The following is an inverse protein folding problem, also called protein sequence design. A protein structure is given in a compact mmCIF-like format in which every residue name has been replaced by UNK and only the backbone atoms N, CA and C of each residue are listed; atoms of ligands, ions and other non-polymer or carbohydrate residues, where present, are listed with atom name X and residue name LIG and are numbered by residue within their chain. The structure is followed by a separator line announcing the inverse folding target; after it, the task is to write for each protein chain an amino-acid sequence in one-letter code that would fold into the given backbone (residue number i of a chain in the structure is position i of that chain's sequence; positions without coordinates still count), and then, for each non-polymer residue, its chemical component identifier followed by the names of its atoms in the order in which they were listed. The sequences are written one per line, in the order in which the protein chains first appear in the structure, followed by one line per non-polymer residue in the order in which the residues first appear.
data_IF_890115697648
#
_entry.id   IF_890115697648
#
_cell.length_a   1.000
_cell.length_b   1.000
_cell.length_c   1.000
_cell.angle_alpha   90.00
_cell.angle_beta   90.00
_cell.angle_gamma   90.00
#
_symmetry.space_group_name_H-M   'P 1'
#
loop_
_entity.id
_entity.type
_entity.pdbx_description
1 polymer ?
#
# COMPACT_ATOMS: atom_id res chain seq x y z
N UNK A 1 19.00 78.18 10.17
CA UNK A 1 18.01 78.56 11.74
C UNK A 1 17.00 77.65 10.96
N UNK A 2 17.22 76.61 11.43
CA UNK A 2 16.27 76.04 13.22
C UNK A 2 14.67 76.60 13.02
N UNK A 3 13.81 75.88 13.14
CA UNK A 3 13.10 75.11 14.27
C UNK A 3 12.48 74.21 14.00
N UNK A 4 12.85 73.09 15.30
CA UNK A 4 12.05 71.87 15.60
C UNK A 4 11.06 72.81 16.67
N UNK A 5 9.92 72.58 16.63
CA UNK A 5 9.35 72.03 17.86
C UNK A 5 9.10 70.86 18.41
N UNK A 6 9.31 70.06 19.33
CA UNK A 6 9.22 69.30 20.45
C UNK A 6 7.96 69.27 21.26
N UNK A 7 7.75 67.88 20.73
CA UNK A 7 6.31 66.85 21.31
C UNK A 7 5.88 67.33 23.03
N UNK A 8 4.91 67.31 23.23
CA UNK A 8 4.80 65.78 24.18
C UNK A 8 2.75 65.79 23.99
N UNK A 9 2.47 64.41 24.59
CA UNK A 9 1.41 64.10 25.32
C UNK A 9 1.21 62.90 24.73
N UNK A 10 1.17 61.78 25.11
CA UNK A 10 0.90 60.42 25.53
C UNK A 10 -0.61 60.13 25.65
N UNK A 11 -1.17 59.37 24.59
CA UNK A 11 -2.74 58.97 24.50
C UNK A 11 -3.25 58.00 23.69
N UNK A 12 -3.73 56.84 24.38
CA UNK A 12 -4.36 55.66 23.93
C UNK A 12 -2.85 54.43 22.74
N UNK A 13 -2.47 53.89 23.91
CA UNK A 13 -1.71 52.70 23.24
C UNK A 13 -3.14 51.52 23.50
N UNK A 14 -4.37 51.82 22.59
CA UNK A 14 -4.96 51.19 22.27
C UNK A 14 -4.37 49.81 22.31
N UNK A 15 -5.14 48.67 22.39
CA UNK A 15 -4.94 47.55 22.59
C UNK A 15 -5.38 46.72 20.97
N UNK A 16 -4.09 47.27 20.08
CA UNK A 16 -4.15 46.45 18.93
C UNK A 16 -3.30 45.33 18.89
N UNK A 17 -4.48 44.31 19.26
CA UNK A 17 -4.11 42.58 19.05
C UNK A 17 -3.61 42.94 17.54
N UNK A 18 -2.14 42.18 17.80
CA UNK A 18 -1.56 42.13 16.23
C UNK A 18 -2.82 40.97 16.05
N UNK A 19 -3.05 41.43 14.39
CA UNK A 19 -3.92 40.76 13.85
C UNK A 19 -3.46 39.84 12.83
N UNK A 20 -2.67 38.89 13.95
CA UNK A 20 -2.08 37.53 13.10
C UNK A 20 -2.69 36.97 12.40
N UNK A 21 -2.88 37.08 10.98
CA UNK A 21 -3.51 35.84 10.10
C UNK A 21 -2.46 35.19 10.15
N UNK A 22 -2.66 34.26 10.98
CA UNK A 22 -1.96 33.17 10.94
C UNK A 22 -2.06 31.97 9.84
N UNK A 23 -2.13 32.28 8.52
CA UNK A 23 -2.40 31.88 7.65
C UNK A 23 -1.79 30.26 7.63
N UNK A 24 -2.30 29.71 8.78
CA UNK A 24 -1.78 28.11 8.80
C UNK A 24 -2.13 27.46 7.73
N UNK A 25 -1.53 26.96 7.48
CA UNK A 25 -1.01 25.81 6.28
C UNK A 25 -2.24 24.93 6.44
N UNK A 26 -3.82 25.21 6.91
CA UNK A 26 -5.03 24.87 6.61
C UNK A 26 -5.62 25.50 5.38
N UNK A 27 -5.27 26.13 4.86
CA UNK A 27 -5.70 26.45 3.29
C UNK A 27 -5.61 25.62 2.50
N UNK A 28 -4.21 24.81 2.49
CA UNK A 28 -4.07 23.48 1.15
C UNK A 28 -4.81 22.54 1.54
N UNK A 29 -5.70 22.30 0.92
CA UNK A 29 -6.61 21.29 0.30
C UNK A 29 -6.78 19.98 1.54
N UNK A 30 -7.35 20.02 2.42
CA UNK A 30 -7.32 19.04 3.11
C UNK A 30 -8.60 17.79 2.94
N UNK A 31 -8.15 16.55 2.77
CA UNK A 31 -8.55 15.72 1.99
C UNK A 31 -9.60 14.91 3.33
N UNK A 32 -10.48 14.69 3.68
CA UNK A 32 -11.55 14.04 4.16
C UNK A 32 -10.97 12.89 5.05
N UNK A 33 -11.08 12.37 6.21
CA UNK A 33 -10.42 11.19 6.77
C UNK A 33 -11.09 9.72 6.07
N UNK A 34 -12.49 9.51 4.77
CA UNK A 34 -12.44 8.83 4.06
C UNK A 34 -11.65 8.40 2.51
N UNK A 35 -11.73 9.83 2.52
CA UNK A 35 -10.68 9.65 1.27
C UNK A 35 -8.87 9.30 1.59
N UNK A 36 -8.64 9.94 2.89
CA UNK A 36 -7.17 9.82 3.19
C UNK A 36 -7.05 7.90 3.25
N UNK A 37 -8.23 7.20 4.06
CA UNK A 37 -8.30 5.74 4.61
C UNK A 37 -8.71 5.18 2.73
N UNK A 38 -9.52 5.65 1.90
CA UNK A 38 -9.46 4.82 0.51
C UNK A 38 -7.74 5.10 -0.30
N UNK A 39 -6.97 5.88 0.26
CA UNK A 39 -5.97 5.55 -0.72
C UNK A 39 -5.07 4.75 -0.12
N UNK A 40 -5.23 4.41 1.25
CA UNK A 40 -4.22 3.34 2.25
C UNK A 40 -4.74 2.31 1.76
N UNK A 41 -5.83 1.68 1.79
CA UNK A 41 -6.99 0.91 1.93
C UNK A 41 -6.61 0.60 0.33
N UNK A 42 -6.94 1.08 -0.54
CA UNK A 42 -6.22 0.82 -2.05
C UNK A 42 -5.23 0.52 -2.51
N UNK A 43 -3.85 0.93 -1.63
CA UNK A 43 -2.55 0.25 -1.78
C UNK A 43 -2.63 -1.03 -0.77
N UNK A 44 -3.26 -0.71 0.00
CA UNK A 44 -2.80 -2.10 0.94
C UNK A 44 -3.63 -3.64 0.76
N UNK A 45 -4.95 -2.78 0.41
CA UNK A 45 -5.70 -3.99 -0.26
C UNK A 45 -5.58 -4.73 -1.19
N UNK A 46 -4.82 -4.19 -2.53
CA UNK A 46 -4.53 -4.52 -3.59
C UNK A 46 -3.37 -5.56 -3.98
N UNK A 47 -2.25 -5.87 -2.69
CA UNK A 47 -1.47 -6.70 -2.56
C UNK A 47 -2.46 -7.81 -2.14
N UNK A 48 -3.16 -7.76 -1.47
CA UNK A 48 -4.10 -8.98 -0.90
C UNK A 48 -4.54 -10.34 -1.98
N UNK A 49 -5.04 -9.56 -3.17
CA UNK A 49 -5.21 -10.13 -4.44
C UNK A 49 -4.26 -10.82 -4.99
N UNK A 50 -3.12 -10.95 -5.43
CA UNK A 50 -1.87 -11.35 -5.83
C UNK A 50 -1.25 -11.76 -4.79
N UNK A 51 -1.00 -11.36 -3.62
CA UNK A 51 0.02 -12.13 -2.37
C UNK A 51 -0.35 -13.99 -2.08
N UNK A 52 -1.64 -13.88 -2.32
CA UNK A 52 -2.35 -15.62 -2.20
C UNK A 52 -1.46 -16.33 -3.35
N UNK A 53 -1.77 -15.92 -4.73
CA UNK A 53 -1.16 -16.98 -5.57
C UNK A 53 -0.15 -16.92 -6.11
N UNK A 54 0.64 -15.78 -5.40
CA UNK A 54 2.20 -15.81 -5.56
C UNK A 54 2.71 -17.01 -4.66
N UNK A 55 2.24 -16.49 -3.06
CA UNK A 55 2.90 -17.50 -2.00
C UNK A 55 2.69 -18.68 -2.26
N UNK A 56 1.02 -19.20 -2.92
CA UNK A 56 1.06 -20.28 -3.01
C UNK A 56 1.98 -21.02 -4.18
N UNK A 57 2.22 -20.17 -5.24
CA UNK A 57 3.20 -20.90 -6.21
C UNK A 57 4.93 -21.37 -5.83
N UNK A 58 5.17 -20.39 -4.86
CA UNK A 58 6.73 -20.40 -4.40
C UNK A 58 6.50 -21.17 -3.39
N UNK A 59 5.54 -21.47 -2.53
CA UNK A 59 5.59 -22.18 -0.82
C UNK A 59 5.19 -23.00 -0.77
N UNK A 60 4.01 -23.69 -2.12
CA UNK A 60 3.22 -24.36 -2.18
C UNK A 60 1.39 -24.41 -1.42
N UNK A 61 1.00 -25.50 -0.61
CA UNK A 61 -0.19 -25.52 0.70
C UNK A 61 0.11 -24.35 1.29
N UNK A 62 1.31 -24.38 2.07
CA UNK A 62 1.32 -24.16 3.48
C UNK A 62 1.97 -22.38 3.41
N UNK A 63 1.26 -21.80 2.26
CA UNK A 63 1.61 -20.03 2.05
C UNK A 63 0.11 -19.19 3.16
N UNK A 64 -0.81 -20.22 3.00
CA UNK A 64 -1.56 -19.18 4.28
C UNK A 64 -1.36 -18.88 5.88
N UNK A 65 -0.40 -19.79 6.08
CA UNK A 65 0.46 -19.82 7.50
C UNK A 65 1.30 -18.62 7.05
N UNK A 66 2.11 -18.78 6.70
CA UNK A 66 3.32 -17.34 6.20
C UNK A 66 2.81 -15.92 5.83
N UNK A 67 1.47 -16.13 5.26
CA UNK A 67 0.46 -15.01 5.12
C UNK A 67 -0.13 -14.41 6.54
N UNK A 68 -0.22 -15.28 7.24
CA UNK A 68 -0.71 -15.29 8.20
C UNK A 68 0.38 -14.82 9.42
N UNK A 69 1.38 -15.11 9.50
CA UNK A 69 2.71 -14.91 10.45
C UNK A 69 2.93 -13.52 9.90
N UNK A 70 2.78 -12.67 8.39
CA UNK A 70 3.16 -11.40 7.91
C UNK A 70 2.18 -10.47 8.47
N UNK A 71 1.11 -10.97 8.47
CA UNK A 71 -0.45 -10.06 8.78
C UNK A 71 -0.30 -9.75 9.92
N UNK A 72 0.17 -10.87 10.88
CA UNK A 72 0.75 -10.19 12.93
C UNK A 72 1.87 -9.53 12.59
N UNK A 73 2.96 -9.63 11.70
CA UNK A 73 4.28 -8.80 11.95
C UNK A 73 3.62 -7.70 11.63
N UNK A 74 2.60 -7.58 10.50
CA UNK A 74 2.26 -6.38 9.95
C UNK A 74 1.79 -5.49 11.27
N UNK A 75 0.85 -5.75 12.24
CA UNK A 75 0.59 -4.72 13.17
C UNK A 75 1.77 -4.21 13.95
N UNK A 76 2.64 -4.81 14.06
CA UNK A 76 3.86 -4.28 14.99
C UNK A 76 4.44 -3.34 14.30
N UNK A 77 4.44 -3.20 13.01
CA UNK A 77 4.92 -2.09 11.58
C UNK A 77 4.18 -1.15 11.87
N UNK A 78 2.77 -1.59 11.57
CA UNK A 78 1.57 -0.39 12.15
C UNK A 78 1.47 0.47 13.36
N UNK A 79 2.03 -0.12 14.39
CA UNK A 79 2.21 0.27 15.81
C UNK A 79 3.97 1.42 15.59
N UNK A 80 4.39 0.63 15.09
CA UNK A 80 6.02 2.28 14.24
C UNK A 80 5.39 3.22 13.92
N UNK A 81 4.70 2.83 12.58
CA UNK A 81 3.66 3.91 11.95
C UNK A 81 3.24 4.99 12.71
N UNK A 82 2.57 4.50 13.28
CA UNK A 82 1.49 5.23 14.40
C UNK A 82 2.00 6.30 15.07
N UNK A 83 2.98 5.57 16.44
CA UNK A 83 4.02 5.82 16.67
C UNK A 83 4.88 7.15 16.17
N UNK A 84 5.57 6.84 14.96
CA UNK A 84 5.97 7.76 14.13
C UNK A 84 5.36 9.12 13.30
N UNK A 85 4.28 8.97 13.56
CA UNK A 85 3.67 10.09 13.17
C UNK A 85 2.87 10.97 14.11
N UNK A 86 2.52 10.42 15.13
CA UNK A 86 3.00 11.12 16.67
C UNK A 86 3.91 12.37 16.86
N UNK A 87 5.35 11.70 16.12
CA UNK A 87 6.30 12.80 16.36
C UNK A 87 5.42 14.06 16.03
N UNK A 88 5.94 15.63 16.16
CA UNK A 88 5.71 16.89 16.08
C UNK A 88 6.14 17.34 14.58
N UNK A 89 6.59 16.69 14.04
CA UNK A 89 7.14 16.98 12.66
C UNK A 89 6.40 17.08 11.64
N UNK A 90 6.39 17.70 10.19
CA UNK A 90 5.28 17.79 9.24
C UNK A 90 5.55 16.41 8.56
N UNK A 91 4.96 14.94 8.51
CA UNK A 91 4.48 13.95 8.34
C UNK A 91 5.31 13.47 7.14
N UNK A 92 5.44 11.95 6.40
CA UNK A 92 5.88 11.39 5.59
C UNK A 92 7.34 11.33 5.93
N UNK A 93 7.63 9.93 5.63
CA UNK A 93 8.95 9.27 6.12
C UNK A 93 10.22 9.50 5.76
N UNK A 94 10.24 10.56 4.66
CA UNK A 94 12.07 11.46 5.05
C UNK A 94 12.12 12.33 6.00
N UNK A 95 11.04 12.87 6.87
CA UNK A 95 11.05 13.99 7.51
C UNK A 95 11.03 13.30 9.24
N UNK A 96 10.69 11.97 9.19
CA UNK A 96 10.33 11.54 10.32
C UNK A 96 11.92 11.10 10.83
N UNK A 97 12.17 10.17 9.61
CA UNK A 97 13.50 9.16 9.74
C UNK A 97 14.81 10.55 10.12
N UNK A 98 15.03 11.41 9.03
CA UNK A 98 15.65 12.59 9.45
C UNK A 98 15.78 12.97 11.08
N UNK A 99 14.66 13.11 11.39
CA UNK A 99 14.60 13.81 12.98
C UNK A 99 15.37 12.78 13.92
N UNK A 100 14.49 11.30 13.75
CA UNK A 100 15.14 10.66 14.74
C UNK A 100 16.33 9.80 14.56
N UNK A 101 16.74 9.82 13.58
CA UNK A 101 17.99 9.08 13.03
C UNK A 101 19.14 9.38 12.32
N UNK A 102 18.57 10.87 11.61
CA UNK A 102 19.90 11.36 10.64
C UNK A 102 19.49 11.55 9.48
N UNK A 103 20.42 12.82 9.16
CA UNK A 103 20.43 12.40 7.35
C UNK A 103 20.66 11.71 6.37
N UNK A 104 21.79 10.73 6.78
CA UNK A 104 22.22 9.48 5.76
C UNK A 104 20.98 8.33 5.96
N UNK A 105 20.53 8.61 6.80
CA UNK A 105 19.07 7.35 7.06
C UNK A 105 17.71 7.38 6.49
N UNK A 106 17.73 9.31 7.01
CA UNK A 106 16.38 9.33 5.77
C UNK A 106 16.71 9.48 4.05
N UNK A 107 18.25 9.82 3.40
CA UNK A 107 18.18 9.19 2.09
C UNK A 107 17.77 8.41 1.77
N UNK A 108 18.25 6.98 2.68
CA UNK A 108 18.56 5.53 2.11
C UNK A 108 16.35 5.05 2.44
N UNK A 109 16.03 5.57 3.20
CA UNK A 109 14.57 5.51 3.30
C UNK A 109 13.90 5.93 1.86
N UNK A 110 13.96 7.23 1.88
CA UNK A 110 13.52 8.08 0.62
C UNK A 110 14.01 7.15 -0.35
N UNK A 111 15.12 6.94 -0.77
CA UNK A 111 15.48 6.22 -2.09
C UNK A 111 14.89 4.92 -2.03
N UNK A 112 14.43 3.85 -1.12
CA UNK A 112 13.95 2.79 -0.79
C UNK A 112 12.38 3.06 -0.80
N UNK A 113 11.70 3.78 -0.17
CA UNK A 113 10.66 4.44 -0.89
C UNK A 113 9.84 4.23 -2.31
N UNK A 114 10.96 5.48 -3.07
CA UNK A 114 10.76 6.16 -4.05
C UNK A 114 10.96 4.57 -5.22
N UNK A 115 12.09 3.67 -4.64
CA UNK A 115 12.06 2.58 -5.69
C UNK A 115 10.57 1.67 -5.65
N UNK A 116 10.25 1.48 -4.28
CA UNK A 116 9.21 0.93 -3.75
C UNK A 116 7.49 1.12 -5.07
N UNK A 117 7.65 2.84 -4.92
CA UNK A 117 6.41 3.24 -5.44
C UNK A 117 6.79 3.24 -7.14
N UNK A 118 7.88 3.13 -7.57
CA UNK A 118 8.71 3.02 -9.16
C UNK A 118 7.78 1.40 -9.82
N UNK A 119 7.89 0.48 -8.58
CA UNK A 119 7.73 -0.84 -8.92
C UNK A 119 6.13 -1.21 -8.32
N UNK A 120 5.73 -0.66 -7.68
CA UNK A 120 4.27 -0.78 -7.13
C UNK A 120 3.22 -0.74 -7.93
N UNK A 121 3.65 0.15 -9.03
CA UNK A 121 2.40 0.61 -10.21
C UNK A 121 2.55 -0.11 -11.25
N UNK A 122 3.25 -0.33 -11.60
CA UNK A 122 3.65 -1.34 -13.07
C UNK A 122 2.97 -2.88 -12.39
N UNK A 123 3.62 -3.09 -11.35
CA UNK A 123 3.47 -4.69 -10.98
C UNK A 123 2.26 -4.88 -10.79
N UNK A 124 1.58 -3.92 -10.56
CA UNK A 124 -0.19 -4.29 -10.01
C UNK A 124 -0.89 -3.74 -11.61
N UNK A 125 -0.38 -2.84 -12.25
CA UNK A 125 -0.86 -2.89 -13.76
C UNK A 125 -0.58 -4.35 -14.21
N UNK A 126 0.54 -4.74 -14.29
CA UNK A 126 0.44 -6.28 -15.09
C UNK A 126 -0.25 -7.40 -14.43
N UNK A 127 -0.15 -7.46 -12.98
CA UNK A 127 -0.84 -8.10 -11.95
C UNK A 127 -2.94 -8.41 -12.70
N UNK A 128 -3.17 -6.80 -12.84
CA UNK A 128 -4.56 -6.67 -13.37
C UNK A 128 -4.62 -7.42 -14.51
N UNK A 129 -3.59 -6.54 -15.29
CA UNK A 129 -3.25 -7.22 -16.70
C UNK A 129 -3.87 -8.97 -17.35
N UNK A 130 -3.07 -9.74 -16.04
CA UNK A 130 -2.65 -10.92 -16.26
C UNK A 130 -4.28 -11.29 -15.96
N UNK A 131 -4.58 -11.01 -14.79
CA UNK A 131 -6.23 -11.52 -14.43
C UNK A 131 -7.47 -11.15 -15.37
N UNK A 132 -7.49 -9.81 -15.67
CA UNK A 132 -7.87 -9.64 -17.12
C UNK A 132 -7.55 -10.99 -18.38
N UNK A 133 -6.82 -10.85 -18.75
CA UNK A 133 -6.26 -11.55 -20.22
C UNK A 133 -6.71 -13.18 -19.64
N UNK A 134 -6.69 -14.13 -18.18
CA UNK A 134 -6.95 -15.18 -17.86
C UNK A 134 -8.66 -15.05 -17.69
N UNK A 135 -9.25 -14.14 -17.18
CA UNK A 135 -10.70 -14.03 -17.23
C UNK A 135 -11.07 -14.13 -18.60
N UNK A 136 -10.58 -13.46 -19.36
CA UNK A 136 -11.27 -13.69 -20.82
C UNK A 136 -10.70 -14.98 -21.88
N UNK A 137 -9.59 -15.56 -21.29
CA UNK A 137 -9.18 -16.78 -21.93
C UNK A 137 -10.44 -17.64 -21.45
N UNK A 138 -10.90 -17.49 -20.06
CA UNK A 138 -11.62 -18.64 -19.71
C UNK A 138 -13.44 -18.68 -20.09
N UNK A 139 -13.75 -16.96 -20.44
CA UNK A 139 -14.87 -16.66 -21.09
C UNK A 139 -15.09 -17.15 -22.55
N UNK A 140 -13.76 -17.33 -23.41
CA UNK A 140 -14.19 -17.59 -24.40
C UNK A 140 -14.31 -19.03 -25.03
N UNK A 141 -13.55 -19.98 -24.09
CA UNK A 141 -13.09 -21.57 -23.83
C UNK A 141 -14.68 -21.43 -23.63
N UNK A 142 -15.44 -21.16 -22.29
CA UNK A 142 -16.84 -21.06 -22.06
C UNK A 142 -17.75 -21.45 -23.13
N UNK A 143 -17.72 -20.15 -23.85
CA UNK A 143 -18.67 -20.11 -25.51
C UNK A 143 -18.00 -20.55 -26.63
N UNK A 144 -16.90 -21.87 -26.54
CA UNK A 144 -16.36 -22.41 -27.58
C UNK A 144 -15.76 -21.56 -28.70
N UNK A 145 -15.95 -20.25 -28.59
CA UNK A 145 -15.11 -19.29 -29.12
C UNK A 145 -13.99 -19.10 -30.06
N UNK A 146 -12.99 -20.04 -28.91
CA UNK A 146 -11.32 -19.69 -29.46
C UNK A 146 -10.36 -21.08 -28.41
N UNK A 147 -9.52 -21.27 -29.08
CA UNK A 147 -8.44 -21.92 -28.05
C UNK A 147 -7.96 -21.29 -27.01
N UNK A 148 -7.61 -21.63 -25.94
CA UNK A 148 -6.75 -20.96 -24.53
C UNK A 148 -5.79 -19.84 -25.76
N UNK A 149 -6.20 -18.76 -24.82
CA UNK A 149 -5.15 -17.66 -25.39
C UNK A 149 -3.42 -18.46 -24.69
N UNK A 150 -2.63 -17.89 -25.47
CA UNK A 150 -1.11 -18.40 -25.70
C UNK A 150 -0.38 -17.68 -24.89
N UNK A 151 0.67 -17.96 -23.86
CA UNK A 151 0.99 -17.19 -22.85
C UNK A 151 2.30 -16.00 -23.33
N UNK A 152 2.53 -15.82 -24.92
CA UNK A 152 2.41 -14.48 -25.33
C UNK A 152 1.58 -13.01 -25.38
N UNK A 153 -0.04 -13.71 -25.63
CA UNK A 153 -1.06 -12.71 -26.32
C UNK A 153 -1.63 -12.80 -24.67
N UNK A 154 -1.33 -12.98 -23.60
CA UNK A 154 -1.63 -12.93 -22.13
C UNK A 154 -0.23 -11.93 -21.71
N UNK A 155 0.65 -12.18 -22.16
CA UNK A 155 1.57 -10.74 -21.70
C UNK A 155 1.67 -10.10 -22.69
N UNK A 156 1.17 -9.80 -23.65
CA UNK A 156 0.78 -8.70 -24.48
C UNK A 156 -0.56 -7.74 -24.03
N UNK A 157 -1.30 -8.67 -23.72
CA UNK A 157 -2.74 -7.90 -23.48
C UNK A 157 -2.23 -7.41 -21.85
N UNK A 158 -1.76 -7.80 -21.08
CA UNK A 158 -1.39 -7.68 -19.76
C UNK A 158 -0.41 -6.41 -19.94
N UNK A 159 0.26 -6.28 -20.17
CA UNK A 159 0.80 -5.17 -21.08
C UNK A 159 0.65 -3.75 -21.27
N UNK A 160 -0.20 -4.49 -22.12
CA UNK A 160 -1.00 -3.00 -23.15
C UNK A 160 -1.73 -2.21 -21.54
N UNK A 161 -2.53 -3.57 -21.35
CA UNK A 161 -3.27 -2.95 -20.22
C UNK A 161 -2.66 -2.03 -18.98
N UNK A 162 -1.69 -2.49 -18.61
CA UNK A 162 -0.99 -1.89 -17.91
C UNK A 162 -0.35 -0.72 -18.58
N UNK A 163 0.23 -0.51 -19.45
CA UNK A 163 0.61 1.05 -20.02
C UNK A 163 -0.86 2.15 -19.94
N UNK A 164 -2.33 1.30 -20.69
CA UNK A 164 -3.08 1.98 -20.68
C UNK A 164 -3.50 2.76 -18.97
N UNK A 165 -3.83 1.72 -18.28
CA UNK A 165 -3.94 2.31 -16.77
C UNK A 165 -3.03 3.33 -15.93
N UNK A 166 -1.84 3.01 -16.81
CA UNK A 166 -0.71 4.29 -15.95
C UNK A 166 -0.98 5.33 -17.03
N UNK A 167 -1.42 5.27 -18.11
CA UNK A 167 -1.53 6.86 -18.78
C UNK A 167 -2.68 7.51 -17.94
N UNK A 168 -3.80 6.59 -18.24
CA UNK A 168 -4.68 7.17 -17.31
C UNK A 168 -4.72 7.73 -15.82
N UNK A 169 -4.35 6.72 -15.16
CA UNK A 169 -3.76 7.79 -13.64
C UNK A 169 -2.89 8.65 -13.91
N UNK A 170 -1.57 8.92 -14.96
CA UNK A 170 -1.21 9.80 -14.61
C UNK A 170 -1.89 11.06 -14.98
N UNK A 171 -2.62 11.29 -16.29
CA UNK A 171 -3.74 12.14 -16.55
C UNK A 171 -4.86 12.62 -15.50
N UNK A 172 -5.19 11.39 -14.12
CA UNK A 172 -6.34 11.68 -13.44
C UNK A 172 -5.20 12.25 -12.42
N UNK A 173 -3.83 11.88 -12.44
CA UNK A 173 -3.22 13.27 -11.26
C UNK A 173 -2.86 14.09 -11.73
N UNK A 174 -2.66 14.55 -13.06
CA UNK A 174 -2.41 15.67 -13.50
C UNK A 174 -3.90 16.61 -13.27
N UNK A 175 -5.22 16.11 -12.80
CA UNK A 175 -6.12 16.98 -12.47
C UNK A 175 -6.08 17.52 -11.25
N UNK A 176 -5.77 17.05 -10.06
CA UNK A 176 -5.59 17.56 -8.68
C UNK A 176 -6.41 16.24 -8.06
N UNK A 177 -5.47 16.31 -6.72
CA UNK A 177 -5.53 15.11 -5.62
C UNK A 177 -7.02 15.26 -5.28
N UNK A 178 -7.84 16.52 -4.90
CA UNK A 178 -9.48 15.94 -4.64
C UNK A 178 -10.15 15.15 -5.76
N UNK A 179 -9.95 15.65 -6.74
CA UNK A 179 -10.53 14.90 -7.94
C UNK A 179 -10.01 13.07 -8.22
N UNK A 180 -8.89 13.22 -7.80
CA UNK A 180 -8.05 11.42 -7.92
C UNK A 180 -8.57 10.86 -6.25
N UNK A 181 -8.70 11.39 -5.00
CA UNK A 181 -9.01 10.70 -4.51
C UNK A 181 -10.58 10.30 -3.99
N UNK A 182 -11.33 11.31 -5.09
CA UNK A 182 -12.53 10.93 -4.84
C UNK A 182 -13.02 9.73 -5.83
N UNK A 183 -12.63 9.39 -6.83
CA UNK A 183 -12.24 8.37 -7.36
C UNK A 183 -11.92 7.29 -6.92
N UNK A 184 -10.70 7.16 -6.38
CA UNK A 184 -10.37 5.80 -5.09
C UNK A 184 -10.91 5.90 -4.10
N UNK A 185 -12.26 6.62 -3.50
CA UNK A 185 -13.21 6.51 -2.70
C UNK A 185 -14.26 5.46 -3.43
N UNK A 186 -14.32 5.71 -4.83
CA UNK A 186 -15.62 4.80 -5.65
C UNK A 186 -14.78 3.52 -5.68
N UNK A 187 -13.29 3.36 -6.33
CA UNK A 187 -12.95 1.98 -6.24
C UNK A 187 -12.56 1.61 -5.30
N UNK A 188 -12.60 2.11 -3.83
CA UNK A 188 -12.62 1.37 -2.38
C UNK A 188 -14.01 0.69 -2.27
N UNK A 189 -15.30 1.55 -2.65
CA UNK A 189 -16.26 1.35 -2.51
C UNK A 189 -16.57 0.11 -2.93
N UNK A 190 -16.45 -0.31 -3.79
CA UNK A 190 -16.83 -1.59 -5.24
C UNK A 190 -15.79 -2.34 -4.76
N UNK A 191 -14.66 -2.10 -4.30
CA UNK A 191 -13.81 -3.27 -4.12
C UNK A 191 -14.25 -4.04 -2.82
N UNK A 192 -14.39 -3.21 -1.81
CA UNK A 192 -15.34 -3.63 -0.51
C UNK A 192 -16.70 -4.26 -0.81
N UNK A 193 -17.60 -4.51 -1.37
CA UNK A 193 -18.54 -5.05 -1.86
C UNK A 193 -18.17 -6.66 -2.46
N UNK A 194 -16.57 -6.26 -3.22
CA UNK A 194 -16.31 -7.59 -4.00
C UNK A 194 -15.91 -8.04 -3.03
N UNK A 195 -14.87 -7.92 -1.82
CA UNK A 195 -14.26 -8.63 -0.87
C UNK A 195 -15.08 -9.34 0.12
N UNK A 196 -16.42 -8.42 0.19
CA UNK A 196 -17.80 -9.29 1.53
C UNK A 196 -18.29 -10.92 0.18
N UNK A 197 -18.68 -9.83 -0.99
CA UNK A 197 -19.08 -11.11 -1.96
C UNK A 197 -18.45 -12.77 -1.95
N UNK A 198 -16.85 -12.36 -1.83
CA UNK A 198 -15.82 -13.71 -2.09
C UNK A 198 -15.71 -14.15 -0.59
N UNK A 199 -15.79 -13.65 0.35
CA UNK A 199 -15.95 -14.00 1.50
C UNK A 199 -17.02 -15.02 2.64
N UNK A 200 -18.43 -14.09 1.67
CA UNK A 200 -19.21 -15.30 1.67
C UNK A 200 -19.63 -16.13 0.74
N UNK A 201 -18.70 -16.18 -0.22
CA UNK A 201 -18.70 -17.39 -0.89
C UNK A 201 -17.58 -18.37 -0.49
N UNK A 202 -16.51 -17.80 -0.13
CA UNK A 202 -15.76 -19.13 0.65
C UNK A 202 -16.10 -19.57 1.91
N UNK A 203 -16.71 -18.62 2.74
CA UNK A 203 -17.38 -19.73 4.09
C UNK A 203 -18.69 -20.12 3.47
N UNK A 204 -19.19 -20.51 2.34
CA UNK A 204 -20.46 -20.73 1.76
C UNK A 204 -19.58 -22.40 1.26
N UNK A 205 -18.43 -22.29 0.39
CA UNK A 205 -17.70 -23.40 -0.01
C UNK A 205 -16.99 -23.83 0.98
N UNK A 206 -16.63 -23.34 1.92
CA UNK A 206 -16.23 -24.07 3.23
C UNK A 206 -17.59 -25.42 3.88
N UNK A 207 -18.24 -24.74 4.17
CA UNK A 207 -19.76 -25.05 4.64
C UNK A 207 -20.27 -26.32 3.90
N UNK A 208 -20.15 -26.21 2.50
CA UNK A 208 -20.41 -27.45 1.52
C UNK A 208 -19.45 -28.72 1.04
N UNK A 209 -18.24 -28.27 1.25
CA UNK A 209 -16.96 -29.11 0.59
C UNK A 209 -16.25 -29.59 1.56
N UNK A 210 -16.65 -29.11 2.59
CA UNK A 210 -15.14 -29.52 3.83
C UNK A 210 -13.54 -29.27 3.59
N UNK A 211 -13.17 -28.69 3.17
CA UNK A 211 -12.15 -28.96 2.78
C UNK A 211 -11.19 -29.22 4.19
N UNK A 212 -10.49 -29.94 3.73
CA UNK A 212 -8.91 -30.12 4.60
C UNK A 212 -8.15 -28.95 5.32
N UNK A 213 -7.70 -28.83 6.53
CA UNK A 213 -6.68 -27.25 6.96
C UNK A 213 -5.25 -27.49 5.46
N UNK A 214 -4.47 -26.41 6.03
CA UNK A 214 -3.53 -26.25 4.96
C UNK A 214 -2.79 -27.01 5.55
N UNK A 215 -1.44 -27.81 4.91
CA UNK A 215 -0.46 -28.32 5.62
C UNK A 215 -0.11 -27.79 6.48
N UNK A 216 0.52 -27.65 7.60
CA UNK A 216 1.32 -27.49 8.66
C UNK A 216 2.99 -26.90 7.90
N UNK A 217 3.77 -25.96 7.94
CA UNK A 217 4.36 -25.05 7.72
C UNK A 217 5.58 -26.19 8.03
N UNK A 218 5.91 -26.89 7.75
CA UNK A 218 6.72 -28.34 8.24
C UNK A 218 7.95 -28.22 7.11
N UNK A 219 9.28 -28.11 7.37
CA UNK A 219 9.60 -28.37 5.87
C UNK A 219 9.61 -29.43 4.88
N UNK A 220 8.90 -30.73 5.05
CA UNK A 220 8.64 -31.56 4.37
C UNK A 220 7.46 -31.18 3.17
N UNK A 221 6.71 -30.42 3.57
CA UNK A 221 5.36 -29.62 2.85
C UNK A 221 5.59 -28.19 2.55
N UNK A 222 7.16 -27.62 2.39
CA UNK A 222 7.50 -26.76 1.51
C UNK A 222 8.24 -27.13 0.01
N UNK A 223 7.04 -26.94 -0.67
CA UNK A 223 7.56 -27.34 -2.38
C UNK A 223 7.96 -25.76 -2.62
N UNK A 224 9.68 -25.37 -2.48
CA UNK A 224 10.64 -24.44 -3.43
C UNK A 224 10.83 -25.26 -4.53
N UNK A 225 10.06 -24.58 -5.64
CA UNK A 225 10.10 -24.75 -6.84
C UNK A 225 11.82 -24.00 -7.46
N UNK A 226 11.80 -24.25 -8.50
CA UNK A 226 13.52 -23.94 -8.76
C UNK A 226 13.42 -21.95 -9.09
N UNK A 227 12.16 -21.63 -9.38
CA UNK A 227 11.77 -19.86 -9.41
C UNK A 227 11.74 -19.35 -8.11
N UNK A 228 11.40 -20.23 -7.05
CA UNK A 228 11.16 -19.67 -5.12
C UNK A 228 12.55 -19.52 -5.13
N UNK A 229 13.48 -20.62 -5.47
CA UNK A 229 15.00 -20.25 -4.89
C UNK A 229 15.49 -19.16 -6.27
N UNK A 230 15.31 -18.77 -7.36
CA UNK A 230 16.19 -18.02 -8.13
C UNK A 230 17.54 -18.29 -8.01
N UNK A 231 18.55 -17.07 -7.29
CA UNK A 231 19.81 -17.37 -7.16
C UNK A 231 20.84 -18.38 -6.46
N UNK A 232 19.45 -18.79 -5.38
CA UNK A 232 20.02 -19.70 -4.28
C UNK A 232 19.91 -21.16 -4.94
N UNK A 233 19.90 -21.30 -6.39
CA UNK A 233 18.81 -22.84 -7.02
C UNK A 233 20.75 -23.90 -6.82
N UNK A 234 20.70 -24.87 -6.37
CA UNK A 234 21.58 -25.41 -6.44
C UNK A 234 22.79 -25.42 -5.42
N UNK A 235 22.52 -24.47 -4.32
CA UNK A 235 23.57 -24.30 -3.11
C UNK A 235 23.07 -24.99 -2.14
N UNK A 236 24.06 -25.97 -1.79
CA UNK A 236 23.75 -27.16 -0.94
C UNK A 236 23.63 -26.50 0.51
N UNK A 237 22.43 -25.57 1.17
CA UNK A 237 22.94 -25.56 2.39
C UNK A 237 22.35 -26.92 3.34
N UNK A 238 22.73 -27.95 3.56
CA UNK A 238 22.15 -28.86 3.95
C UNK A 238 21.39 -29.00 5.60
N UNK A 239 22.32 -27.98 6.46
CA UNK A 239 21.87 -27.55 7.85
C UNK A 239 21.16 -26.33 8.23
N UNK A 240 20.96 -25.92 7.43
CA UNK A 240 20.32 -24.35 6.89
C UNK A 240 19.36 -24.54 6.34
N UNK A 241 19.11 -25.20 5.44
CA UNK A 241 18.15 -25.42 4.68
C UNK A 241 16.63 -25.40 4.74
N UNK A 242 16.12 -25.46 5.93
CA UNK A 242 14.68 -25.11 6.77
C UNK A 242 14.62 -23.80 6.92
N UNK A 243 15.35 -23.27 7.67
CA UNK A 243 15.76 -21.49 8.15
C UNK A 243 15.82 -20.90 6.30
N UNK A 244 16.69 -21.25 5.81
CA UNK A 244 16.57 -20.26 4.80
C UNK A 244 14.64 -20.73 4.02
N UNK A 245 14.30 -22.07 3.52
CA UNK A 245 13.24 -21.98 3.05
C UNK A 245 12.13 -21.16 3.67
N UNK A 246 12.04 -21.01 5.15
CA UNK A 246 11.03 -20.16 6.02
C UNK A 246 11.64 -18.66 5.71
N UNK A 247 12.47 -18.37 5.45
CA UNK A 247 13.33 -17.09 5.43
C UNK A 247 12.75 -16.72 3.85
N UNK A 248 12.50 -17.25 2.63
CA UNK A 248 12.13 -17.31 1.07
C UNK A 248 10.90 -17.40 1.41
N UNK A 249 10.08 -17.73 2.21
CA UNK A 249 8.22 -18.41 2.50
C UNK A 249 7.93 -17.11 2.81
N UNK A 250 8.79 -16.44 4.21
CA UNK A 250 8.09 -15.32 4.31
C UNK A 250 8.84 -13.65 3.80
N UNK A 251 9.93 -13.78 2.72
CA UNK A 251 10.38 -12.81 1.98
C UNK A 251 9.32 -12.92 0.52
N UNK A 252 8.56 -13.81 -0.08
CA UNK A 252 7.84 -14.10 -1.06
C UNK A 252 6.28 -13.84 -0.49
N UNK A 253 6.18 -13.50 0.65
CA UNK A 253 4.76 -13.09 1.80
C UNK A 253 4.92 -12.16 1.67
N UNK A 254 5.78 -11.05 2.48
CA UNK A 254 5.76 -9.40 2.89
C UNK A 254 5.21 -9.09 1.52
N UNK A 255 4.57 -9.07 0.34
CA UNK A 255 4.50 -8.76 -0.17
C UNK A 255 2.63 -8.15 0.29
N UNK A 256 2.24 -9.34 1.17
CA UNK A 256 0.98 -8.92 1.33
C UNK A 256 0.81 -7.80 2.75
N UNK A 257 1.95 -7.07 2.99
CA UNK A 257 2.25 -5.72 3.74
C UNK A 257 2.20 -4.65 3.52
N UNK A 258 2.65 -4.74 1.86
CA UNK A 258 2.91 -3.51 1.28
C UNK A 258 1.76 -2.53 1.15
N UNK A 259 2.13 -1.48 1.46
CA UNK A 259 1.15 0.01 1.79
C UNK A 259 0.89 0.45 3.01
N UNK A 260 1.52 -0.12 3.93
CA UNK A 260 1.17 0.68 5.31
C UNK A 260 2.39 2.48 5.30
N UNK A 261 3.49 2.26 4.34
CA UNK A 261 3.84 3.37 4.05
C UNK A 261 3.17 4.27 3.54
N UNK A 262 1.67 4.49 2.97
CA UNK A 262 0.84 5.19 2.37
C UNK A 262 0.40 5.91 3.61
N UNK A 263 0.03 5.05 5.01
CA UNK A 263 -0.36 5.55 5.75
C UNK A 263 0.12 7.14 6.24
N UNK A 264 1.62 7.16 6.67
CA UNK A 264 2.85 8.06 6.78
C UNK A 264 2.87 9.10 5.65
N UNK A 265 2.52 8.82 4.61
CA UNK A 265 2.18 10.15 3.64
C UNK A 265 0.84 10.83 3.95
N UNK A 266 -0.15 9.87 3.75
CA UNK A 266 -1.04 10.75 3.69
C UNK A 266 -1.98 11.37 5.27
N UNK A 267 -0.98 11.16 6.49
CA UNK A 267 -0.98 11.77 7.22
C UNK A 267 -0.59 13.15 6.81
N UNK A 268 -0.15 13.55 6.50
CA UNK A 268 0.20 15.02 5.57
C UNK A 268 -0.92 16.16 5.62
N UNK A 269 -2.34 15.05 4.92
CA UNK A 269 -3.09 15.74 4.07
C UNK A 269 -4.26 15.26 4.64
N UNK A 270 -4.29 14.35 5.85
CA UNK A 270 -5.44 14.48 6.40
C UNK A 270 -6.12 15.39 7.34
N UNK A 271 -7.24 15.91 7.32
CA UNK A 271 -8.22 16.52 8.23
C UNK A 271 -7.57 17.04 9.55
N UNK A 272 -7.87 17.28 10.37
CA UNK A 272 -7.81 17.64 11.83
C UNK A 272 -9.04 16.79 12.26
N UNK A 273 -8.82 16.08 13.45
CA UNK A 273 -8.09 15.81 14.65
C UNK A 273 -6.97 14.66 13.66
N UNK A 274 -5.74 15.05 13.36
CA UNK A 274 -5.07 14.23 12.52
C UNK A 274 -4.70 12.57 12.97
N UNK A 275 -4.17 12.67 14.21
CA UNK A 275 -4.09 11.47 15.15
C UNK A 275 -4.77 10.29 14.95
N UNK A 276 -5.62 11.00 15.44
CA UNK A 276 -7.14 10.21 15.95
C UNK A 276 -8.08 9.54 14.25
N UNK A 277 -7.67 10.55 13.34
CA UNK A 277 -8.13 10.24 12.16
C UNK A 277 -7.04 9.00 11.98
N UNK A 278 -6.30 9.30 11.87
CA UNK A 278 -4.81 8.10 11.07
C UNK A 278 -5.22 7.02 11.51
N UNK A 279 -5.02 7.15 13.22
CA UNK A 279 -5.53 6.00 13.59
C UNK A 279 -6.68 4.80 13.58
N UNK A 280 -7.67 5.61 13.40
CA UNK A 280 -8.54 5.22 12.37
C UNK A 280 -8.82 4.24 11.35
N UNK A 281 -7.82 5.44 10.37
CA UNK A 281 -7.73 4.75 9.03
C UNK A 281 -6.79 3.57 9.00
N UNK A 282 -6.10 3.54 9.83
CA UNK A 282 -5.20 2.17 9.81
C UNK A 282 -5.85 1.17 10.27
N UNK A 283 -6.74 1.35 11.50
CA UNK A 283 -7.55 0.27 11.60
C UNK A 283 -8.72 -0.78 11.21
N UNK A 284 -9.43 0.00 9.87
CA UNK A 284 -10.26 -0.16 8.68
C UNK A 284 -9.21 -1.10 7.98
#
# INVERSE_FOLDING_TARGET
MSSIPNNPAAGSRGNAIPRVIVATTALLTFISFWRAAAIVLNDLASSAYYAGGEAEGYIGKTAPWFILAIMLFSYAVRAVYVESCSMFVRGGVYRAVKQSLGGTLAKFSVSALMFDYILTGPISGVAAGRYLAGLTSELLQYFHVTSPLSSGEVGLVAASFAVAVTIYFWWENTKGIPESSEKALHIMKLVTVMVVILIAWCLYTISLRHPPLPPLPHPKNLKLEPNAMGWLYGVHFANLAGIIAIFIGLGHSVLAMSGEESLAQVYREIESPKLPNLKKAGLV
#
